data_IF_381989339870
#
_entry.id   IF_381989339870
#
_cell.length_a   1.000
_cell.length_b   1.000
_cell.length_c   1.000
_cell.angle_alpha   90.00
_cell.angle_beta   90.00
_cell.angle_gamma   90.00
#
_symmetry.space_group_name_H-M   'P 1'
#
loop_
_entity.id
_entity.type
_entity.pdbx_description
1 polymer ?
#
# COMPACT_ATOMS: atom_id res chain seq x y z
N UNK A 1 -5.17 -3.32 7.22
CA UNK A 1 -5.74 -4.06 5.52
C UNK A 1 -6.66 -4.41 5.86
N UNK A 2 -7.74 -3.50 5.26
CA UNK A 2 -8.84 -4.16 4.89
C UNK A 2 -9.24 -4.80 3.74
N UNK A 3 -9.76 -6.16 3.35
CA UNK A 3 -9.55 -7.06 2.17
C UNK A 3 -10.73 -6.32 1.67
N UNK A 4 -10.60 -5.81 0.10
CA UNK A 4 -11.89 -5.91 -0.88
C UNK A 4 -12.41 -6.64 -1.43
N UNK A 5 -13.45 -7.37 -1.40
CA UNK A 5 -14.02 -8.39 -1.64
C UNK A 5 -15.54 -8.05 -2.43
N UNK A 6 -15.41 -8.68 -4.15
CA UNK A 6 -16.60 -8.64 -4.87
C UNK A 6 -17.60 -9.78 -4.76
N UNK A 7 -18.45 -9.62 -4.21
CA UNK A 7 -19.84 -11.11 -4.78
C UNK A 7 -20.23 -11.37 -5.24
N UNK A 8 -20.55 -12.51 -6.04
CA UNK A 8 -21.78 -12.39 -7.17
C UNK A 8 -22.25 -14.10 -7.19
N UNK A 9 -23.46 -13.72 -7.46
CA UNK A 9 -24.18 -14.84 -7.55
C UNK A 9 -23.99 -15.63 -9.12
N UNK A 10 -23.90 -17.04 -8.90
CA UNK A 10 -23.81 -17.53 -9.89
C UNK A 10 -25.41 -18.56 -10.29
N UNK A 11 -25.85 -17.72 -11.30
CA UNK A 11 -27.20 -17.82 -11.93
C UNK A 11 -26.94 -19.28 -12.61
N UNK A 12 -25.93 -19.89 -12.88
CA UNK A 12 -26.17 -21.42 -12.83
C UNK A 12 -26.40 -22.59 -12.49
N UNK A 13 -26.55 -22.09 -10.99
CA UNK A 13 -26.79 -23.01 -10.16
C UNK A 13 -29.03 -23.44 -10.17
N UNK A 14 -28.98 -24.65 -10.62
CA UNK A 14 -30.29 -24.71 -9.91
C UNK A 14 -30.37 -25.21 -9.05
N UNK A 15 -31.58 -25.31 -7.66
CA UNK A 15 -31.94 -25.47 -6.88
C UNK A 15 -32.71 -24.39 -5.59
N UNK A 16 -32.14 -24.63 -4.57
CA UNK A 16 -33.25 -24.07 -3.23
C UNK A 16 -31.80 -23.10 -3.02
N UNK A 17 -30.52 -23.75 -3.09
CA UNK A 17 -28.95 -23.05 -3.01
C UNK A 17 -28.68 -21.74 -4.11
N UNK A 18 -28.81 -20.63 -3.78
CA UNK A 18 -27.97 -19.53 -4.47
C UNK A 18 -26.62 -19.88 -4.70
N UNK A 19 -25.71 -20.05 -5.26
CA UNK A 19 -24.13 -20.16 -5.66
C UNK A 19 -23.61 -18.33 -5.44
N UNK A 20 -22.80 -18.08 -4.11
CA UNK A 20 -22.23 -17.26 -3.95
C UNK A 20 -20.89 -17.42 -4.36
N UNK A 21 -20.48 -16.30 -5.06
CA UNK A 21 -19.19 -16.43 -5.45
C UNK A 21 -18.06 -15.30 -5.21
N UNK A 22 -17.44 -15.61 -4.01
CA UNK A 22 -16.89 -14.09 -3.35
C UNK A 22 -15.21 -14.17 -4.28
N UNK A 23 -14.91 -13.18 -4.76
CA UNK A 23 -13.86 -12.39 -5.29
C UNK A 23 -13.33 -11.44 -4.46
N UNK A 24 -11.85 -11.94 -4.27
CA UNK A 24 -10.74 -10.77 -3.76
C UNK A 24 -10.33 -10.11 -4.45
N UNK A 25 -10.77 -9.19 -4.15
CA UNK A 25 -9.83 -7.90 -5.92
C UNK A 25 -8.89 -7.44 -4.73
N UNK A 26 -7.88 -7.51 -3.35
CA UNK A 26 -7.08 -6.50 -3.00
C UNK A 26 -7.77 -6.48 -1.79
N UNK A 27 -6.73 -5.61 -1.05
CA UNK A 27 -6.75 -4.58 0.04
C UNK A 27 -7.07 -3.41 0.00
N UNK A 28 -7.62 -2.71 1.09
CA UNK A 28 -7.73 -1.31 1.41
C UNK A 28 -7.13 -0.65 3.01
N UNK A 29 -6.17 -0.21 2.80
CA UNK A 29 -5.37 0.39 4.12
C UNK A 29 -4.88 1.78 4.05
N UNK A 30 -3.91 2.03 5.01
CA UNK A 30 -3.17 3.49 4.65
C UNK A 30 -1.65 3.33 5.38
N UNK A 31 -0.81 4.07 5.30
CA UNK A 31 0.23 4.14 5.78
C UNK A 31 0.27 5.39 6.33
N UNK A 32 1.02 5.56 7.55
CA UNK A 32 0.78 7.13 8.60
C UNK A 32 2.54 7.33 8.90
N UNK A 33 2.56 8.19 8.56
CA UNK A 33 4.49 8.80 8.72
C UNK A 33 4.33 10.42 9.66
N UNK A 34 5.14 10.25 9.65
CA UNK A 34 5.44 11.61 10.21
C UNK A 34 6.10 12.80 9.35
N UNK A 35 6.77 12.17 8.68
CA UNK A 35 7.51 12.58 7.64
C UNK A 35 7.69 12.01 6.37
N UNK A 36 6.95 12.86 5.14
CA UNK A 36 6.80 12.14 3.69
C UNK A 36 8.62 11.87 3.35
N UNK A 37 8.82 10.86 2.67
CA UNK A 37 10.06 10.25 2.27
C UNK A 37 10.33 11.05 0.69
N UNK A 38 11.48 11.58 0.81
CA UNK A 38 11.69 12.56 -0.67
C UNK A 38 11.98 11.81 -1.63
N UNK A 39 11.86 10.60 -1.29
CA UNK A 39 11.48 9.21 -2.67
C UNK A 39 10.49 9.87 -3.42
N UNK A 40 9.13 9.83 -2.08
CA UNK A 40 7.68 9.90 -2.26
C UNK A 40 7.07 10.47 -3.07
N UNK A 41 7.54 12.14 -3.37
CA UNK A 41 7.68 13.44 -3.97
C UNK A 41 7.30 12.70 -5.54
N UNK A 42 8.71 12.30 -5.75
CA UNK A 42 8.97 12.29 -7.47
C UNK A 42 8.15 10.75 -7.79
N UNK A 43 8.46 9.32 -7.09
CA UNK A 43 8.45 8.26 -7.76
C UNK A 43 6.99 7.93 -7.72
N UNK A 44 5.96 8.24 -6.54
CA UNK A 44 4.53 7.99 -6.02
C UNK A 44 3.64 8.88 -6.76
N UNK A 45 4.03 10.42 -6.37
CA UNK A 45 2.76 11.25 -6.55
C UNK A 45 3.56 12.63 -7.62
N UNK A 46 4.41 11.95 -8.50
CA UNK A 46 5.15 12.84 -9.41
C UNK A 46 5.21 14.22 -9.25
N UNK A 47 5.51 14.90 -8.26
CA UNK A 47 6.35 16.09 -7.80
C UNK A 47 7.21 16.45 -8.96
N UNK A 48 7.33 17.37 -9.24
CA UNK A 48 8.52 18.81 -9.89
C UNK A 48 9.80 18.60 -8.64
N UNK A 49 10.71 18.60 -8.79
CA UNK A 49 11.82 19.18 -7.88
C UNK A 49 12.81 19.76 -8.85
N UNK A 50 13.21 20.38 -8.70
CA UNK A 50 14.28 21.27 -8.59
C UNK A 50 15.72 21.30 -8.10
N UNK A 51 17.34 21.76 -8.55
CA UNK A 51 18.19 21.67 -7.94
C UNK A 51 18.59 22.15 -6.55
N UNK A 52 17.83 22.91 -5.89
CA UNK A 52 18.04 23.77 -4.80
C UNK A 52 16.89 22.82 -3.35
N UNK A 53 16.46 21.86 -4.18
CA UNK A 53 15.96 20.89 -3.07
C UNK A 53 14.06 21.25 -2.56
N UNK A 54 13.56 22.40 -3.70
CA UNK A 54 12.41 22.63 -3.54
C UNK A 54 11.39 21.49 -4.86
N UNK A 55 9.98 20.95 -3.88
CA UNK A 55 9.55 20.02 -4.79
C UNK A 55 7.97 20.60 -4.86
N UNK A 56 7.24 20.83 -5.95
CA UNK A 56 6.29 21.36 -6.26
C UNK A 56 5.47 20.34 -6.92
N UNK A 57 3.99 20.40 -6.30
CA UNK A 57 2.94 19.58 -6.66
C UNK A 57 2.03 20.43 -7.90
N UNK A 58 1.85 19.42 -9.20
CA UNK A 58 1.43 20.04 -10.03
C UNK A 58 0.35 19.04 -10.48
N UNK A 59 -0.82 19.61 -11.04
CA UNK A 59 -2.03 19.27 -11.29
C UNK A 59 -1.86 18.00 -12.55
N UNK A 60 -2.46 17.08 -11.95
CA UNK A 60 -2.24 15.45 -13.01
C UNK A 60 -3.13 14.89 -12.62
N UNK A 61 -3.74 14.22 -13.38
CA UNK A 61 -4.89 13.51 -13.28
C UNK A 61 -5.05 12.53 -12.40
N UNK A 62 -5.71 11.82 -11.66
CA UNK A 62 -5.86 10.14 -10.86
C UNK A 62 -5.22 9.44 -11.52
N UNK A 63 -4.93 9.43 -12.66
CA UNK A 63 -4.59 7.87 -13.37
C UNK A 63 -2.98 7.95 -13.49
N UNK A 64 -2.44 9.10 -13.55
CA UNK A 64 -1.05 9.68 -13.11
C UNK A 64 0.16 8.87 -12.00
N UNK A 65 -0.67 8.74 -11.70
CA UNK A 65 0.28 7.91 -9.64
C UNK A 65 0.71 6.59 -10.47
N UNK A 66 1.87 6.26 -9.82
CA UNK A 66 2.59 4.96 -10.00
C UNK A 66 1.76 3.94 -9.51
N UNK A 67 2.23 2.71 -10.02
CA UNK A 67 2.18 1.41 -8.98
C UNK A 67 3.69 1.27 -8.37
N UNK A 68 3.55 0.79 -7.11
CA UNK A 68 4.58 0.52 -6.29
C UNK A 68 4.38 -0.75 -5.46
N UNK A 69 5.30 -1.82 -4.79
CA UNK A 69 5.37 -2.45 -4.51
C UNK A 69 5.38 -2.34 -2.91
N UNK A 70 4.63 -2.46 -1.96
CA UNK A 70 5.38 -2.41 -0.27
C UNK A 70 5.51 -3.70 0.31
N UNK A 71 6.39 -3.52 0.82
CA UNK A 71 6.97 -4.58 1.43
C UNK A 71 8.00 -3.88 3.49
N UNK A 72 7.34 -4.96 4.18
CA UNK A 72 6.78 -4.29 5.53
C UNK A 72 7.38 -5.51 6.65
N UNK A 73 7.51 -4.98 7.61
CA UNK A 73 7.54 -6.67 8.38
C UNK A 73 6.44 -6.38 9.93
N UNK A 74 5.73 -6.97 9.96
CA UNK A 74 4.43 -7.14 11.18
C UNK A 74 4.25 -8.33 11.94
N UNK A 75 4.41 -8.50 12.76
CA UNK A 75 4.39 -9.05 14.25
C UNK A 75 5.31 -10.50 13.88
N UNK A 76 6.89 -10.26 13.52
CA UNK A 76 7.56 -10.82 13.02
C UNK A 76 7.10 -11.82 11.91
N UNK A 77 6.76 -11.45 10.85
CA UNK A 77 6.22 -11.68 9.62
C UNK A 77 6.22 -11.23 8.62
N UNK A 78 7.62 -11.02 7.43
CA UNK A 78 7.27 -10.09 6.44
C UNK A 78 6.24 -10.41 5.75
N UNK A 79 6.13 -9.21 4.76
CA UNK A 79 5.22 -9.24 4.06
C UNK A 79 5.53 -8.37 2.62
N UNK A 80 4.95 -8.86 1.92
CA UNK A 80 5.29 -7.62 0.57
C UNK A 80 3.41 -7.90 0.13
N UNK A 81 3.10 -6.42 -0.60
CA UNK A 81 2.01 -6.42 -1.35
C UNK A 81 2.55 -5.76 -2.53
N UNK A 82 2.35 -6.84 -4.31
CA UNK A 82 2.53 -6.67 -5.03
C UNK A 82 2.55 -5.45 -6.13
N UNK A 83 1.46 -5.16 -5.66
CA UNK A 83 1.33 -4.06 -6.62
C UNK A 83 -0.18 -3.03 -5.81
N UNK A 84 0.70 -1.74 -5.82
CA UNK A 84 -0.19 -0.34 -4.93
C UNK A 84 -0.01 0.15 -5.81
N UNK A 85 -1.50 0.79 -5.49
CA UNK A 85 -1.13 2.80 -5.76
C UNK A 85 -2.03 3.22 -4.19
N UNK A 86 -1.16 4.72 -4.61
CA UNK A 86 -1.33 5.44 -3.55
C UNK A 86 -3.26 6.74 -3.47
N UNK A 87 -3.15 6.82 -2.55
CA UNK A 87 -4.60 7.88 -2.68
C UNK A 87 -4.07 9.50 -2.26
N UNK A 88 -4.75 10.28 -2.59
CA UNK A 88 -4.12 11.47 -1.71
C UNK A 88 -3.58 11.52 -0.32
N UNK A 89 -2.04 11.79 -0.09
CA UNK A 89 -2.27 12.07 1.20
C UNK A 89 -2.64 13.32 2.01
N UNK A 90 -2.94 13.06 3.51
CA UNK A 90 -3.92 13.63 4.18
C UNK A 90 -2.60 14.26 5.42
N UNK A 91 -2.59 15.21 5.77
CA UNK A 91 -1.68 15.87 6.22
C UNK A 91 -2.28 16.36 7.77
N UNK A 92 -1.91 16.07 9.07
CA UNK A 92 -2.81 16.36 10.43
C UNK A 92 -1.63 17.07 11.47
N UNK A 93 -1.68 18.34 11.78
CA UNK A 93 -0.69 18.72 12.19
C UNK A 93 -1.98 19.20 13.66
N UNK A 94 -0.91 18.95 14.92
CA UNK A 94 -1.43 19.04 16.45
C UNK A 94 -0.47 19.63 16.89
N UNK A 95 -0.56 20.46 17.97
CA UNK A 95 0.51 21.30 18.85
C UNK A 95 0.17 20.14 19.98
N UNK A 96 0.79 19.35 20.64
CA UNK A 96 0.69 18.89 22.20
C UNK A 96 0.99 19.87 23.15
N UNK A 97 0.45 19.54 24.51
CA UNK A 97 0.30 20.29 25.72
C UNK A 97 1.83 20.84 26.26
N UNK A 98 2.75 20.55 25.66
CA UNK A 98 4.04 21.22 25.60
C UNK A 98 4.08 22.65 24.75
N UNK A 99 3.30 22.56 23.94
CA UNK A 99 3.54 23.70 22.58
C UNK A 99 4.47 22.73 21.33
N UNK A 100 4.67 21.45 21.57
CA UNK A 100 5.28 21.21 20.09
C UNK A 100 4.30 20.35 19.12
N UNK A 101 4.30 21.10 17.41
CA UNK A 101 3.78 20.63 16.70
C UNK A 101 4.07 19.27 16.31
N UNK A 102 3.17 18.61 16.12
CA UNK A 102 3.17 17.14 15.93
C UNK A 102 2.46 16.77 14.40
N UNK A 103 3.40 16.28 13.63
CA UNK A 103 2.54 16.23 12.31
C UNK A 103 2.27 14.67 11.86
N UNK A 104 1.10 14.12 11.09
CA UNK A 104 0.47 12.86 11.03
C UNK A 104 0.17 12.90 9.14
N UNK A 105 1.20 12.31 8.59
CA UNK A 105 0.82 12.14 7.10
C UNK A 105 0.18 10.81 6.71
N UNK A 106 -1.11 10.64 6.64
CA UNK A 106 -1.87 9.30 5.95
C UNK A 106 -2.13 8.96 4.95
N UNK A 107 -1.50 8.19 4.29
CA UNK A 107 -1.67 7.93 2.53
C UNK A 107 -2.00 6.62 2.48
N UNK A 108 -3.52 6.55 2.03
CA UNK A 108 -4.81 6.10 1.65
C UNK A 108 -3.70 4.88 0.33
N UNK A 109 -3.58 3.65 0.57
CA UNK A 109 -2.93 2.64 0.08
C UNK A 109 -4.08 2.02 -0.69
N UNK A 110 -4.28 1.38 -1.73
CA UNK A 110 -5.08 0.15 -2.45
C UNK A 110 -4.50 -0.72 -3.13
N UNK A 111 -4.24 -1.64 -2.60
CA UNK A 111 -3.66 -3.02 -3.21
C UNK A 111 -4.09 -3.78 -3.77
N UNK A 112 -3.77 -4.35 -5.23
CA UNK A 112 -4.63 -4.91 -6.40
C UNK A 112 -3.98 -6.17 -6.61
N UNK A 113 -4.10 -7.02 -7.51
CA UNK A 113 -3.47 -8.14 -8.46
C UNK A 113 -2.20 -7.27 -8.85
N UNK A 114 -1.18 -8.42 -9.46
CA UNK A 114 -0.30 -7.96 -10.27
C UNK A 114 -0.15 -8.75 -11.60
N UNK A 115 0.15 -8.45 -12.64
CA UNK A 115 0.22 -8.73 -13.70
C UNK A 115 -0.13 -10.71 -13.69
N UNK A 116 0.64 -10.97 -12.58
CA UNK A 116 0.98 -12.52 -12.30
C UNK A 116 -0.24 -12.91 -11.35
N UNK A 117 -1.12 -12.30 -11.27
CA UNK A 117 -2.40 -12.72 -10.17
C UNK A 117 -2.02 -12.84 -8.49
N UNK A 118 -0.52 -12.12 -8.27
CA UNK A 118 -0.46 -11.97 -6.99
C UNK A 118 -0.61 -10.80 -6.35
N UNK A 119 -2.02 -10.66 -5.00
CA UNK A 119 -1.81 -10.02 -4.23
C UNK A 119 -0.97 -9.69 -3.09
N UNK A 120 -0.91 -10.65 -2.16
CA UNK A 120 0.03 -10.37 -1.18
C UNK A 120 0.93 -11.83 -1.03
N UNK A 121 2.09 -11.53 0.00
CA UNK A 121 2.91 -12.53 0.31
C UNK A 121 3.19 -12.28 1.58
N UNK A 122 3.11 -13.55 2.46
CA UNK A 122 3.41 -13.06 3.45
C UNK A 122 4.67 -14.60 4.48
N UNK A 123 5.39 -14.44 4.23
CA UNK A 123 6.91 -15.65 4.81
C UNK A 123 6.74 -14.99 6.59
N UNK A 124 6.27 -16.10 7.44
CA UNK A 124 6.73 -16.38 8.84
C UNK A 124 7.61 -17.21 9.53
N UNK A 125 8.73 -17.76 8.33
CA UNK A 125 9.07 -18.55 9.10
C UNK A 125 10.61 -17.50 8.78
N UNK A 126 11.13 -17.56 10.35
CA UNK A 126 12.54 -16.57 9.98
C UNK A 126 13.82 -17.45 9.95
N UNK A 127 13.48 -18.56 9.98
CA UNK A 127 14.82 -19.60 9.95
C UNK A 127 14.98 -19.94 8.76
N UNK A 128 13.73 -19.76 7.76
CA UNK A 128 13.95 -19.59 6.17
C UNK A 128 14.87 -18.69 5.69
N UNK A 129 15.74 -19.64 4.21
CA UNK A 129 16.48 -18.55 3.30
C UNK A 129 15.59 -17.75 3.36
N UNK A 130 14.04 -17.89 2.47
CA UNK A 130 13.14 -17.22 1.85
C UNK A 130 13.14 -15.84 2.67
N UNK A 131 12.79 -16.23 3.97
CA UNK A 131 12.41 -15.02 4.67
C UNK A 131 13.85 -14.17 5.12
N UNK A 132 14.79 -14.40 4.96
CA UNK A 132 16.22 -13.79 5.34
C UNK A 132 16.27 -13.04 4.06
N UNK A 133 15.95 -13.39 2.98
CA UNK A 133 15.96 -12.80 1.68
C UNK A 133 14.84 -12.29 1.04
N UNK A 134 13.86 -12.12 1.65
CA UNK A 134 12.24 -11.35 1.34
C UNK A 134 12.76 -10.11 1.02
N UNK A 135 13.10 -9.31 1.19
CA UNK A 135 13.29 -7.99 0.99
C UNK A 135 14.32 -7.73 -0.12
N UNK A 136 15.15 -8.79 -1.00
CA UNK A 136 15.81 -8.97 -1.88
C UNK A 136 17.21 -8.19 -1.80
N UNK A 137 17.93 -8.44 -0.52
CA UNK A 137 18.94 -8.54 0.34
C UNK A 137 18.85 -9.51 1.38
N UNK A 138 20.20 -10.56 1.60
CA UNK A 138 20.64 -11.59 2.29
C UNK A 138 21.12 -10.23 3.84
N UNK A 139 20.51 -10.85 4.93
CA UNK A 139 20.41 -10.69 6.25
C UNK A 139 21.85 -11.17 6.76
N UNK A 140 22.78 -10.94 7.49
CA UNK A 140 23.77 -11.42 7.84
C UNK A 140 23.27 -11.95 9.45
#
# INVERSE_FOLDING_TARGET
LSPKVTVEFDKRIRGSGKGVKYIKEGYDGSIELGVMPLDFYKDIFDWESDDDGTFTEIYISANSMNDFSLIYTANGQREILWSCEAGQPEIKRKTNSKGIEVQTISIPIYARRNSQRKIRSINQNADSTAYKTFFGFKEV
#
